data_IF_840292946161
#
_entry.id   IF_840292946161
#
_cell.length_a   1.000
_cell.length_b   1.000
_cell.length_c   1.000
_cell.angle_alpha   90.00
_cell.angle_beta   90.00
_cell.angle_gamma   90.00
#
_symmetry.space_group_name_H-M   'P 1'
#
loop_
_entity.id
_entity.type
_entity.pdbx_description
1 polymer ?
#
# COMPACT_ATOMS: atom_id res chain seq x y z
N UNK A 1 18.58 44.35 14.91
CA UNK A 1 18.98 43.44 13.93
C UNK A 1 17.81 42.70 13.15
N UNK A 2 17.71 42.84 11.77
CA UNK A 2 16.33 42.65 10.77
C UNK A 2 16.68 41.29 10.48
N UNK A 3 15.74 40.45 11.40
CA UNK A 3 14.95 39.00 10.89
C UNK A 3 14.43 39.05 9.29
N UNK A 4 15.56 38.31 8.48
CA UNK A 4 14.96 37.85 7.20
C UNK A 4 14.25 36.88 6.88
N UNK A 5 13.28 36.69 7.02
CA UNK A 5 12.13 35.63 6.34
C UNK A 5 12.32 34.74 5.45
N UNK A 6 12.87 33.52 5.52
CA UNK A 6 13.48 32.77 4.15
C UNK A 6 12.20 32.28 3.74
N UNK A 7 11.74 32.85 2.85
CA UNK A 7 10.42 31.63 1.96
C UNK A 7 10.93 30.73 1.69
N UNK A 8 10.12 29.57 2.06
CA UNK A 8 9.69 28.01 1.26
C UNK A 8 9.70 28.23 0.06
N UNK A 9 10.19 27.39 -0.83
CA UNK A 9 9.51 27.53 -2.27
C UNK A 9 8.94 26.05 -2.24
N UNK A 10 7.33 26.46 -3.00
CA UNK A 10 6.78 25.32 -3.01
C UNK A 10 6.58 24.52 -4.08
N UNK A 11 6.90 23.25 -4.07
CA UNK A 11 6.97 22.62 -5.35
C UNK A 11 5.71 22.31 -5.86
N UNK A 12 5.33 23.00 -7.43
CA UNK A 12 3.73 22.97 -7.51
C UNK A 12 4.03 21.13 -8.38
N UNK A 13 2.39 20.62 -8.27
CA UNK A 13 1.92 19.81 -8.07
C UNK A 13 1.06 19.64 -9.49
N UNK A 14 1.54 19.08 -10.40
CA UNK A 14 0.62 19.52 -11.55
C UNK A 14 -0.93 18.49 -11.70
N UNK A 15 -1.96 19.46 -11.54
CA UNK A 15 -3.48 18.55 -11.49
C UNK A 15 -3.83 19.17 -12.53
N UNK A 16 -4.32 18.55 -13.97
CA UNK A 16 -5.02 19.13 -15.44
C UNK A 16 -6.68 19.87 -14.42
N UNK A 17 -6.49 20.93 -14.37
CA UNK A 17 -7.76 22.04 -14.62
C UNK A 17 -7.89 23.07 -15.56
N UNK A 18 -9.16 23.35 -15.91
CA UNK A 18 -8.91 24.37 -16.97
C UNK A 18 -9.55 25.68 -16.53
N UNK A 19 -8.97 26.43 -17.73
CA UNK A 19 -9.15 27.60 -17.48
C UNK A 19 -9.38 28.85 -16.00
N UNK A 20 -8.62 28.76 -15.38
CA UNK A 20 -8.67 29.79 -13.96
C UNK A 20 -7.73 31.04 -13.58
N UNK A 21 -8.64 32.06 -13.96
CA UNK A 21 -7.61 33.48 -13.53
C UNK A 21 -6.49 33.51 -12.28
N UNK A 22 -5.31 34.04 -12.82
CA UNK A 22 -4.79 34.43 -12.08
C UNK A 22 -4.93 35.50 -10.55
N UNK A 23 -5.41 34.97 -9.80
CA UNK A 23 -5.02 35.23 -8.36
C UNK A 23 -5.11 34.42 -7.06
N UNK A 24 -5.85 33.69 -6.97
CA UNK A 24 -5.85 32.81 -5.87
C UNK A 24 -4.59 32.26 -5.00
N UNK A 25 -4.34 32.29 -3.71
CA UNK A 25 -3.20 31.84 -3.46
C UNK A 25 -3.56 29.88 -3.16
N UNK A 26 -2.33 29.51 -3.17
CA UNK A 26 -2.37 27.65 -3.04
C UNK A 26 -3.56 27.60 -1.97
N UNK A 27 -4.64 26.49 -2.06
CA UNK A 27 -5.84 26.22 -1.36
C UNK A 27 -4.74 25.13 -0.78
N UNK A 28 -4.80 25.42 0.27
CA UNK A 28 -4.42 24.65 1.92
C UNK A 28 -5.46 23.92 2.20
N UNK A 29 -5.61 22.47 2.35
CA UNK A 29 -5.87 21.54 3.07
C UNK A 29 -6.46 21.80 4.63
N UNK A 30 -7.47 22.03 4.70
CA UNK A 30 -7.79 22.19 6.44
C UNK A 30 -7.58 20.83 7.30
N UNK A 31 -7.07 20.94 7.97
CA UNK A 31 -6.30 19.50 9.40
C UNK A 31 -7.38 19.53 10.23
N UNK A 32 -8.09 18.70 10.56
CA UNK A 32 -9.14 18.67 11.36
C UNK A 32 -8.38 16.97 12.19
N UNK A 33 -8.69 17.09 13.37
CA UNK A 33 -8.74 16.05 14.44
C UNK A 33 -9.52 15.67 15.40
N UNK A 34 -9.98 14.48 15.98
CA UNK A 34 -10.90 14.56 17.16
C UNK A 34 -10.09 15.06 18.58
N UNK A 35 -10.65 15.50 19.33
CA UNK A 35 -9.90 15.88 20.90
C UNK A 35 -11.10 15.40 21.74
N UNK A 36 -10.15 14.07 22.36
CA UNK A 36 -11.27 13.44 23.75
C UNK A 36 -10.72 14.08 24.94
N UNK A 37 -11.41 14.36 25.71
CA UNK A 37 -11.27 14.79 27.14
C UNK A 37 -11.74 13.97 27.98
N UNK A 38 -11.45 13.93 29.48
CA UNK A 38 -12.04 13.96 30.48
C UNK A 38 -13.77 14.09 30.58
N UNK A 39 -14.98 13.44 31.19
CA UNK A 39 -15.72 13.59 31.12
C UNK A 39 -16.48 15.06 31.80
N UNK A 40 -15.58 15.38 32.79
CA UNK A 40 -16.17 16.59 33.36
C UNK A 40 -15.46 17.87 32.88
N UNK A 41 -14.39 17.28 32.02
CA UNK A 41 -13.45 18.87 31.36
C UNK A 41 -14.78 18.75 30.10
N UNK A 42 -14.80 17.78 29.34
CA UNK A 42 -15.82 17.72 28.24
C UNK A 42 -16.48 18.44 28.30
N UNK A 43 -17.84 18.35 29.28
CA UNK A 43 -18.75 18.96 30.06
C UNK A 43 -18.35 19.87 30.05
N UNK A 44 -17.63 20.33 30.41
CA UNK A 44 -16.69 22.31 30.56
C UNK A 44 -16.95 22.95 29.63
N UNK A 45 -15.90 22.13 28.38
CA UNK A 45 -15.76 22.78 27.15
C UNK A 45 -16.90 23.33 26.57
N UNK A 46 -18.10 21.49 26.39
CA UNK A 46 -19.13 21.88 25.69
C UNK A 46 -19.84 23.30 25.89
N UNK A 47 -20.00 23.34 27.55
CA UNK A 47 -20.70 24.66 27.62
C UNK A 47 -20.18 25.96 27.10
N UNK A 48 -18.40 25.59 27.05
CA UNK A 48 -18.00 26.90 26.92
C UNK A 48 -18.02 27.15 25.33
N UNK A 49 -18.36 26.06 24.42
CA UNK A 49 -18.46 26.16 22.91
C UNK A 49 -19.73 26.37 22.70
N UNK A 50 -20.87 26.04 23.22
CA UNK A 50 -22.27 26.90 23.48
C UNK A 50 -22.58 27.85 23.47
N UNK A 51 -21.90 28.83 24.74
CA UNK A 51 -21.91 30.09 25.06
C UNK A 51 -21.66 31.10 24.17
N UNK A 52 -20.81 31.34 23.05
CA UNK A 52 -20.80 31.84 22.32
C UNK A 52 -20.32 33.43 22.84
N UNK A 53 -19.24 33.50 24.09
CA UNK A 53 -18.52 34.15 24.73
C UNK A 53 -17.34 34.37 24.31
N UNK A 54 -16.99 35.57 24.41
CA UNK A 54 -15.61 36.25 23.73
C UNK A 54 -14.03 35.25 24.66
N UNK A 55 -14.79 34.61 25.83
CA UNK A 55 -13.86 34.79 26.51
C UNK A 55 -12.97 32.97 26.49
N UNK A 56 -13.31 32.54 25.16
CA UNK A 56 -13.16 30.77 24.89
C UNK A 56 -11.91 30.86 24.91
N UNK A 57 -10.66 31.71 24.05
CA UNK A 57 -9.44 31.54 24.38
C UNK A 57 -8.72 31.58 25.43
N UNK A 58 -9.38 32.48 26.25
CA UNK A 58 -8.55 32.28 27.73
C UNK A 58 -9.15 31.23 28.72
N UNK A 59 -10.26 30.40 28.52
CA UNK A 59 -10.64 28.95 28.64
C UNK A 59 -10.11 28.30 28.41
N UNK A 60 -9.76 28.09 26.78
CA UNK A 60 -9.50 26.40 26.18
C UNK A 60 -8.17 26.95 25.98
N UNK A 61 -7.23 26.24 25.54
CA UNK A 61 -6.01 26.23 25.11
C UNK A 61 -5.40 24.69 24.64
N UNK A 62 -4.65 24.99 23.57
CA UNK A 62 -3.76 23.12 23.04
C UNK A 62 -2.58 24.12 22.31
N UNK A 63 -1.44 23.21 23.31
CA UNK A 63 -0.26 23.49 22.85
C UNK A 63 0.51 21.85 22.82
N UNK A 64 1.03 21.72 21.75
CA UNK A 64 1.75 20.73 21.06
C UNK A 64 3.20 20.89 21.56
N UNK A 65 3.48 19.35 21.62
CA UNK A 65 5.61 19.36 21.93
C UNK A 65 6.19 19.41 20.40
N UNK A 66 7.30 19.36 20.38
CA UNK A 66 7.90 19.52 19.46
C UNK A 66 8.36 17.98 18.65
N UNK A 67 7.71 17.12 19.89
CA UNK A 67 7.69 15.57 19.04
C UNK A 67 6.45 15.62 18.18
N UNK A 68 5.65 16.10 18.14
CA UNK A 68 4.42 16.04 17.18
C UNK A 68 3.44 15.11 17.91
N UNK A 69 3.74 14.61 18.79
CA UNK A 69 2.56 13.37 19.50
C UNK A 69 2.38 13.54 21.18
N UNK A 70 3.02 14.60 21.89
CA UNK A 70 2.20 14.94 23.23
C UNK A 70 1.97 16.36 22.94
N UNK A 71 1.46 16.68 24.36
CA UNK A 71 1.05 18.19 24.00
C UNK A 71 0.73 18.45 25.68
N UNK A 72 0.31 19.78 25.76
CA UNK A 72 -0.95 20.42 27.16
C UNK A 72 -1.95 20.66 26.75
N UNK A 73 -2.99 20.04 26.85
CA UNK A 73 -4.57 20.67 27.09
C UNK A 73 -4.93 21.58 28.21
N UNK A 74 -5.36 22.53 27.95
CA UNK A 74 -5.83 23.39 29.37
C UNK A 74 -6.59 23.98 29.41
N UNK A 75 -8.24 23.75 30.05
CA UNK A 75 -9.32 23.68 30.27
C UNK A 75 -9.41 24.69 31.62
N UNK A 76 -10.21 25.72 31.36
CA UNK A 76 -9.98 26.90 32.99
C UNK A 76 -8.45 26.69 33.21
N UNK A 77 -7.52 26.75 32.59
CA UNK A 77 -6.55 26.70 33.34
C UNK A 77 -6.14 25.87 34.31
N UNK A 78 -6.55 24.70 34.01
CA UNK A 78 -6.01 23.51 34.09
C UNK A 78 -5.26 22.81 33.70
N UNK A 79 -4.24 22.05 33.61
CA UNK A 79 -3.48 21.16 32.13
C UNK A 79 -3.94 19.83 32.21
N UNK A 80 -4.19 19.65 31.26
CA UNK A 80 -4.26 17.91 30.98
C UNK A 80 -3.20 17.60 30.22
N UNK A 81 -2.49 16.12 30.43
CA UNK A 81 -1.56 15.52 29.51
C UNK A 81 -2.67 15.29 28.61
N UNK A 82 -1.90 15.86 27.30
CA UNK A 82 -2.19 14.98 26.04
C UNK A 82 -1.86 14.46 25.08
N UNK A 83 -1.88 13.32 24.61
CA UNK A 83 -1.23 12.42 23.62
C UNK A 83 -1.96 12.10 22.34
N UNK A 84 -1.72 12.54 20.96
CA UNK A 84 -1.85 12.28 19.64
C UNK A 84 -1.63 10.80 19.29
N UNK A 85 -2.83 10.29 18.96
CA UNK A 85 -2.73 8.84 18.56
C UNK A 85 -3.60 8.45 16.88
N UNK A 86 -3.37 7.60 16.32
CA UNK A 86 -3.67 7.24 15.50
C UNK A 86 -4.73 6.00 15.39
N UNK A 87 -5.94 6.60 14.43
CA UNK A 87 -7.08 5.91 14.76
C UNK A 87 -7.03 4.91 13.62
N UNK A 88 -7.83 3.87 13.96
CA UNK A 88 -7.68 2.70 12.71
C UNK A 88 -8.35 2.78 11.68
N UNK A 89 -9.75 3.79 11.75
CA UNK A 89 -10.48 4.04 10.79
C UNK A 89 -10.39 5.63 10.00
N UNK A 90 -10.53 5.25 8.81
CA UNK A 90 -10.21 7.25 7.98
C UNK A 90 -11.74 7.44 8.73
N UNK A 91 -12.41 9.05 8.68
CA UNK A 91 -13.70 9.51 9.50
C UNK A 91 -13.16 10.45 8.37
N UNK A 92 -14.26 10.58 7.40
CA UNK A 92 -14.67 11.74 6.53
C UNK A 92 -15.63 13.13 7.87
N UNK A 93 -15.13 14.36 7.22
CA UNK A 93 -15.96 15.43 7.95
C UNK A 93 -16.88 15.97 6.57
N UNK A 94 -18.49 16.03 6.43
CA UNK A 94 -18.91 16.55 5.86
C UNK A 94 -19.66 17.33 6.29
N UNK A 95 -19.85 18.41 5.22
CA UNK A 95 -20.79 19.67 5.55
C UNK A 95 -22.20 20.23 4.82
N UNK A 96 -23.07 20.01 5.31
CA UNK A 96 -24.37 20.26 4.45
C UNK A 96 -25.11 21.71 5.05
N UNK A 97 -25.99 22.31 4.32
CA UNK A 97 -26.93 22.79 4.75
C UNK A 97 -28.44 22.61 4.02
N UNK A 98 -28.73 21.55 3.88
CA UNK A 98 -29.87 20.79 3.54
C UNK A 98 -30.14 19.44 3.84
N UNK A 99 -29.15 18.91 4.84
CA UNK A 99 -29.53 17.76 5.67
C UNK A 99 -29.40 16.91 4.34
N UNK A 100 -29.29 16.77 2.89
CA UNK A 100 -29.30 15.82 2.04
C UNK A 100 -28.15 15.29 1.47
N UNK A 101 -27.43 16.76 0.86
CA UNK A 101 -26.65 16.98 0.24
C UNK A 101 -25.44 17.20 1.27
N UNK A 102 -24.28 16.11 0.89
CA UNK A 102 -23.18 16.65 1.49
C UNK A 102 -21.69 16.76 0.86
N UNK A 103 -20.91 17.76 1.86
CA UNK A 103 -19.79 17.96 0.80
C UNK A 103 -18.47 17.56 2.05
N UNK A 104 -17.42 16.75 1.30
CA UNK A 104 -16.61 16.65 1.95
C UNK A 104 -15.49 17.82 2.18
N UNK A 105 -15.13 17.97 3.91
CA UNK A 105 -13.92 19.00 4.30
C UNK A 105 -12.95 18.41 4.69
N UNK A 106 -12.63 17.09 5.33
CA UNK A 106 -10.81 16.82 5.50
C UNK A 106 -11.34 15.41 5.77
N UNK A 107 -10.19 14.53 6.05
CA UNK A 107 -10.26 13.29 6.33
C UNK A 107 -9.59 13.16 7.62
N UNK A 108 -9.99 12.68 8.25
CA UNK A 108 -9.57 12.76 10.26
C UNK A 108 -9.45 11.01 10.36
N UNK A 109 -7.92 11.26 10.80
CA UNK A 109 -7.17 9.73 10.87
C UNK A 109 -6.33 9.99 12.60
N UNK A 110 -6.62 11.17 13.56
CA UNK A 110 -5.35 11.35 14.49
C UNK A 110 -6.65 11.63 15.50
N UNK A 111 -6.57 11.20 17.10
CA UNK A 111 -6.93 11.76 18.01
C UNK A 111 -6.08 12.34 19.38
N UNK A 112 -6.30 13.44 20.01
CA UNK A 112 -5.65 13.76 20.59
C UNK A 112 -6.57 13.41 21.60
N UNK A 113 -6.00 12.31 22.83
CA UNK A 113 -6.39 11.67 23.92
C UNK A 113 -5.56 13.10 25.48
N UNK A 114 -6.15 13.43 26.22
CA UNK A 114 -6.18 14.19 27.46
C UNK A 114 -6.32 13.19 28.52
N UNK A 115 -5.45 13.38 29.76
CA UNK A 115 -5.50 12.51 30.36
C UNK A 115 -5.28 13.70 32.05
N UNK A 116 -5.72 13.19 33.14
CA UNK A 116 -5.64 14.08 34.53
C UNK A 116 -4.15 13.42 34.81
N UNK A 117 -3.97 12.18 34.86
CA UNK A 117 -2.72 11.37 35.34
C UNK A 117 -1.49 11.77 34.61
N UNK A 118 -1.02 11.56 33.67
CA UNK A 118 -0.34 11.48 32.20
C UNK A 118 0.91 12.64 32.80
N UNK A 119 1.72 12.31 32.07
CA UNK A 119 3.07 13.43 32.59
C UNK A 119 2.44 14.78 31.70
N UNK A 120 3.44 15.84 32.03
CA UNK A 120 2.66 17.22 31.09
C UNK A 120 4.22 17.14 30.52
N UNK A 121 4.92 17.25 30.33
CA UNK A 121 6.42 16.94 30.06
C UNK A 121 7.37 15.65 29.82
N UNK A 122 6.34 14.56 29.22
CA UNK A 122 7.18 13.37 28.96
C UNK A 122 8.80 13.82 28.20
N UNK A 123 9.86 13.21 28.68
CA UNK A 123 11.30 12.80 28.71
C UNK A 123 11.32 13.21 26.91
N UNK A 124 11.63 13.71 26.42
CA UNK A 124 11.94 13.70 25.04
C UNK A 124 13.29 12.28 24.81
N UNK A 125 13.03 11.48 24.33
CA UNK A 125 13.61 10.28 23.82
C UNK A 125 14.77 10.73 23.01
N UNK A 126 15.95 11.67 23.09
CA UNK A 126 16.85 11.92 22.13
C UNK A 126 17.33 10.25 21.21
N UNK A 127 17.47 10.86 19.80
CA UNK A 127 17.86 9.37 19.44
C UNK A 127 19.18 9.48 19.70
N UNK A 128 19.72 8.54 20.61
CA UNK A 128 20.81 8.46 20.84
C UNK A 128 21.53 7.62 20.04
N UNK A 129 22.40 8.81 19.07
CA UNK A 129 23.33 7.77 18.11
C UNK A 129 24.72 7.50 18.51
N UNK A 130 24.50 6.25 18.67
CA UNK A 130 25.93 5.43 18.91
C UNK A 130 25.26 3.96 18.00
N UNK A 131 25.88 4.15 16.34
CA UNK A 131 26.32 3.18 16.05
C UNK A 131 26.06 1.54 15.88
N UNK A 132 25.26 1.31 16.77
CA UNK A 132 24.85 -0.63 16.71
C UNK A 132 23.71 -1.29 16.24
N UNK A 133 23.64 -1.93 15.17
CA UNK A 133 22.30 -2.64 14.61
C UNK A 133 21.48 -3.62 15.69
N UNK A 134 21.27 -2.91 16.89
CA UNK A 134 19.95 -2.91 17.57
C UNK A 134 19.11 -2.35 18.07
N UNK A 135 19.03 -0.70 17.25
CA UNK A 135 18.40 0.64 17.09
C UNK A 135 17.40 0.29 16.47
N UNK A 136 17.04 -0.86 15.18
CA UNK A 136 15.54 -0.50 14.96
C UNK A 136 14.43 -1.07 15.27
N UNK A 137 14.52 -2.03 16.67
CA UNK A 137 13.29 -2.48 17.35
C UNK A 137 13.13 -2.27 18.75
N UNK A 138 14.20 -1.19 18.72
CA UNK A 138 13.36 -0.56 19.75
C UNK A 138 12.47 1.01 19.13
N UNK A 139 12.60 1.40 18.20
CA UNK A 139 12.20 2.55 17.56
C UNK A 139 10.45 1.99 16.78
N UNK A 140 10.42 0.45 16.34
CA UNK A 140 9.32 -0.06 16.46
C UNK A 140 8.64 -0.39 16.96
N UNK A 141 8.82 -0.01 18.28
CA UNK A 141 7.45 -0.34 20.15
C UNK A 141 7.28 1.11 20.16
N UNK A 142 7.87 1.80 20.00
CA UNK A 142 7.70 3.26 20.11
C UNK A 142 6.31 4.07 19.42
N UNK A 143 6.24 3.47 18.16
CA UNK A 143 5.25 3.63 17.19
C UNK A 143 3.47 3.02 17.88
N UNK A 144 3.63 1.45 18.09
CA UNK A 144 2.49 1.19 18.61
C UNK A 144 2.27 1.97 20.27
N UNK A 145 2.73 2.09 20.69
CA UNK A 145 2.14 3.47 21.77
C UNK A 145 1.26 4.34 21.62
N UNK A 146 1.19 4.97 20.47
CA UNK A 146 0.54 5.83 19.68
C UNK A 146 -0.53 4.93 18.36
N UNK A 147 -0.79 4.01 18.61
CA UNK A 147 -1.62 3.35 17.61
C UNK A 147 -2.76 3.53 18.60
N UNK A 148 -3.97 3.60 17.84
CA UNK A 148 -5.49 3.24 18.25
C UNK A 148 -6.07 1.95 17.89
N UNK A 149 -6.41 1.55 18.98
CA UNK A 149 -7.25 0.18 18.92
C UNK A 149 -8.28 0.03 18.91
N UNK A 150 -9.42 1.48 18.54
CA UNK A 150 -10.45 1.28 18.89
C UNK A 150 -11.21 2.22 17.71
N UNK A 151 -11.87 1.72 16.87
CA UNK A 151 -12.83 3.30 15.85
C UNK A 151 -13.43 4.10 17.16
N UNK A 152 -14.17 5.17 17.00
CA UNK A 152 -14.61 6.38 17.46
C UNK A 152 -16.66 5.62 18.02
N UNK A 153 -17.06 4.69 16.96
CA UNK A 153 -17.69 4.39 17.43
C UNK A 153 -18.38 3.07 18.19
N UNK A 154 -19.27 2.90 18.68
CA UNK A 154 -19.60 1.68 20.01
C UNK A 154 -19.06 -0.09 19.28
N UNK A 155 -19.76 -0.16 17.42
CA UNK A 155 -19.95 -1.17 16.74
C UNK A 155 -18.36 -1.42 16.69
N UNK A 156 -17.39 -0.71 16.51
CA UNK A 156 -15.92 -0.62 16.23
C UNK A 156 -15.13 -0.90 17.08
N UNK A 157 -15.60 -0.98 18.60
CA UNK A 157 -14.42 -1.76 19.55
C UNK A 157 -13.66 -2.62 19.12
N UNK A 158 -12.53 -2.85 19.57
CA UNK A 158 -11.07 -3.43 18.54
C UNK A 158 -11.00 -4.28 17.43
N UNK A 159 -11.42 -2.63 16.17
CA UNK A 159 -11.34 -3.05 14.86
C UNK A 159 -10.30 -3.46 14.39
N UNK A 160 -9.11 -3.17 14.76
CA UNK A 160 -7.85 -3.44 14.62
C UNK A 160 -7.60 -5.02 14.29
N UNK A 161 -8.11 -5.72 15.61
CA UNK A 161 -8.03 -7.00 15.94
C UNK A 161 -9.12 -8.29 15.46
N UNK A 162 -9.92 -7.68 15.18
CA UNK A 162 -11.59 -7.60 15.38
C UNK A 162 -12.28 -7.85 13.98
N UNK A 163 -12.30 -7.00 12.97
CA UNK A 163 -13.10 -6.46 12.03
C UNK A 163 -11.91 -6.02 10.91
N UNK A 164 -10.73 -6.08 10.96
CA UNK A 164 -10.00 -5.82 10.01
C UNK A 164 -9.34 -6.81 9.21
N UNK A 165 -9.03 -7.38 8.02
CA UNK A 165 -8.91 -8.50 7.44
C UNK A 165 -7.17 -8.31 7.47
N UNK A 166 -6.41 -9.25 8.13
CA UNK A 166 -5.12 -9.32 8.15
C UNK A 166 -4.48 -9.24 6.67
N UNK A 167 -3.65 -8.23 6.43
CA UNK A 167 -2.79 -9.09 4.95
C UNK A 167 -1.98 -10.09 5.25
N UNK A 168 -2.38 -11.01 4.16
CA UNK A 168 -1.33 -11.93 4.18
C UNK A 168 -0.19 -11.82 3.16
N UNK A 169 0.93 -11.99 4.36
CA UNK A 169 2.18 -11.58 3.99
C UNK A 169 2.51 -12.43 2.92
N UNK A 170 2.99 -12.29 1.34
CA UNK A 170 3.59 -13.41 0.52
C UNK A 170 5.09 -13.51 0.73
N UNK A 171 4.91 -14.70 2.11
CA UNK A 171 6.44 -14.61 2.69
C UNK A 171 7.49 -15.00 1.34
N UNK A 172 7.43 -14.83 0.13
CA UNK A 172 8.36 -15.05 -1.31
C UNK A 172 8.53 -13.68 -1.84
N UNK A 173 7.86 -12.60 -1.74
CA UNK A 173 8.59 -11.59 -1.95
C UNK A 173 9.78 -10.63 -1.11
N UNK A 174 10.16 -10.56 0.10
CA UNK A 174 10.66 -10.13 0.97
C UNK A 174 11.84 -11.06 1.66
N UNK A 175 12.68 -12.01 0.94
CA UNK A 175 13.56 -12.38 2.13
C UNK A 175 14.58 -11.86 1.34
N UNK A 176 15.43 -10.99 2.27
CA UNK A 176 17.00 -10.35 1.55
C UNK A 176 17.70 -10.99 1.53
N UNK A 177 17.84 -12.00 1.84
CA UNK A 177 19.02 -13.61 1.70
C UNK A 177 18.42 -14.09 0.60
N UNK A 178 17.08 -14.59 -0.04
CA UNK A 178 17.02 -14.58 -1.47
C UNK A 178 17.52 -13.66 -2.73
N UNK A 179 16.68 -12.49 -2.18
CA UNK A 179 17.53 -11.27 -3.32
C UNK A 179 19.11 -11.02 -3.19
N UNK A 180 19.51 -11.48 -1.72
CA UNK A 180 21.08 -11.48 -2.45
C UNK A 180 22.16 -12.23 -2.72
N UNK A 181 21.34 -13.77 -3.12
CA UNK A 181 21.11 -15.18 -3.91
C UNK A 181 21.27 -14.97 -5.07
N UNK A 182 19.67 -14.33 -5.45
CA UNK A 182 19.39 -14.43 -6.97
C UNK A 182 20.34 -13.13 -7.58
N UNK A 183 20.58 -12.27 -7.12
CA UNK A 183 21.38 -11.23 -7.10
C UNK A 183 22.92 -11.52 -7.58
N UNK A 184 23.35 -12.33 -6.31
CA UNK A 184 25.28 -13.04 -6.67
C UNK A 184 24.78 -13.89 -7.88
N UNK A 185 23.66 -14.86 -8.43
CA UNK A 185 23.91 -15.91 -9.29
C UNK A 185 23.65 -15.02 -10.46
N UNK A 186 22.82 -14.15 -10.77
CA UNK A 186 22.57 -13.35 -11.48
C UNK A 186 24.27 -12.60 -12.16
N UNK A 187 25.06 -12.07 -10.73
CA UNK A 187 26.09 -10.99 -11.22
C UNK A 187 27.28 -11.97 -11.98
N UNK A 188 26.59 -13.81 -11.27
CA UNK A 188 28.23 -14.66 -11.65
C UNK A 188 27.88 -14.69 -13.00
N UNK A 189 26.61 -15.19 -13.77
CA UNK A 189 25.79 -15.42 -14.96
C UNK A 189 26.54 -14.78 -15.68
N UNK A 190 26.32 -13.49 -15.22
CA UNK A 190 27.17 -12.14 -16.45
C UNK A 190 28.41 -11.83 -16.31
N UNK A 191 29.11 -12.86 -15.73
CA UNK A 191 30.58 -12.90 -15.82
C UNK A 191 30.90 -13.89 -16.71
N UNK A 192 29.51 -15.00 -16.64
CA UNK A 192 30.37 -16.10 -17.83
C UNK A 192 29.79 -16.04 -18.96
N UNK A 193 30.98 -16.73 -19.60
CA UNK A 193 31.36 -17.06 -21.31
C UNK A 193 29.56 -17.26 -22.07
N UNK A 194 29.32 -18.27 -21.04
CA UNK A 194 28.06 -18.99 -21.11
C UNK A 194 27.06 -19.31 -20.36
N UNK A 195 25.66 -19.58 -19.97
CA UNK A 195 25.08 -19.67 -19.04
C UNK A 195 23.79 -20.48 -19.39
N UNK A 196 23.42 -21.88 -18.91
CA UNK A 196 22.56 -22.86 -19.18
C UNK A 196 22.02 -23.29 -17.26
N UNK A 197 20.78 -23.33 -17.67
CA UNK A 197 20.15 -23.95 -16.46
C UNK A 197 18.91 -24.71 -17.01
N UNK A 198 19.08 -25.72 -15.51
CA UNK A 198 17.77 -26.92 -16.43
C UNK A 198 17.06 -27.06 -14.70
N UNK A 199 15.44 -27.68 -14.62
CA UNK A 199 15.00 -27.77 -13.78
C UNK A 199 14.81 -29.12 -13.34
N UNK A 200 15.51 -30.18 -12.50
CA UNK A 200 15.60 -30.94 -12.27
C UNK A 200 14.61 -31.63 -11.27
N UNK A 201 13.64 -32.71 -11.87
CA UNK A 201 12.53 -33.41 -10.29
C UNK A 201 13.57 -33.92 -9.74
N UNK A 202 13.23 -34.35 -8.55
CA UNK A 202 13.68 -35.23 -7.68
C UNK A 202 13.56 -36.32 -7.35
N UNK A 203 12.98 -36.89 -8.09
CA UNK A 203 12.56 -38.42 -8.19
C UNK A 203 13.52 -39.22 -9.72
N UNK A 204 13.79 -38.39 -10.31
CA UNK A 204 14.71 -39.82 -11.23
C UNK A 204 15.94 -40.56 -11.37
N UNK A 205 16.59 -40.51 -9.99
CA UNK A 205 17.86 -41.46 -9.84
C UNK A 205 17.69 -42.30 -8.60
N UNK A 206 16.42 -43.19 -8.59
CA UNK A 206 16.45 -44.06 -7.69
C UNK A 206 16.44 -45.79 -7.77
N UNK A 207 15.80 -45.97 -9.24
CA UNK A 207 15.56 -47.24 -9.93
C UNK A 207 16.54 -47.27 -10.69
N UNK A 208 17.83 -48.08 -10.49
CA UNK A 208 19.15 -48.94 -10.43
C UNK A 208 19.20 -50.15 -9.76
N UNK A 209 19.08 -51.57 -9.58
CA UNK A 209 20.08 -52.19 -9.31
C UNK A 209 19.74 -52.82 -7.41
N UNK A 210 17.94 -53.36 -7.64
CA UNK A 210 18.06 -54.66 -7.16
C UNK A 210 17.25 -55.93 -7.61
N UNK A 211 17.75 -56.48 -8.10
CA UNK A 211 17.15 -57.80 -8.83
C UNK A 211 17.65 -59.24 -8.02
N UNK A 212 17.47 -59.45 -6.72
CA UNK A 212 17.53 -60.51 -6.35
C UNK A 212 16.51 -61.55 -6.28
N UNK A 213 16.17 -62.80 -6.55
CA UNK A 213 15.34 -63.45 -7.00
C UNK A 213 15.16 -64.28 -4.93
N UNK A 214 13.84 -65.10 -4.85
CA UNK A 214 13.24 -65.81 -4.68
C UNK A 214 12.10 -66.62 -4.77
N UNK A 215 11.50 -67.86 -4.74
CA UNK A 215 10.25 -68.38 -5.26
C UNK A 215 9.82 -69.09 -4.30
N UNK A 216 7.81 -69.25 -4.33
CA UNK A 216 7.03 -70.44 -4.28
C UNK A 216 6.74 -70.54 -2.67
N UNK A 217 5.24 -70.71 -2.08
CA UNK A 217 4.84 -71.61 -1.90
C UNK A 217 3.38 -71.51 -2.35
N UNK A 218 2.28 -72.73 -2.05
CA UNK A 218 1.79 -72.93 -2.82
C UNK A 218 -0.30 -72.96 -1.75
N UNK A 219 -1.10 -73.19 -2.22
CA UNK A 219 -2.43 -74.05 -2.10
C UNK A 219 -3.66 -73.36 -1.29
N UNK A 220 -4.74 -73.13 -1.83
CA UNK A 220 -6.56 -72.93 -1.10
C UNK A 220 -7.05 -73.95 -0.72
N UNK A 221 -7.80 -73.95 -0.27
CA UNK A 221 -9.44 -72.82 -0.59
C UNK A 221 -10.24 -73.10 0.17
N UNK A 222 -11.49 -72.25 0.30
CA UNK A 222 -12.77 -72.31 0.87
C UNK A 222 -14.12 -70.98 0.65
N UNK A 223 -14.61 -71.13 -0.48
CA UNK A 223 -15.76 -70.52 -1.11
C UNK A 223 -16.20 -69.23 0.30
N UNK A 224 -16.85 -68.21 -0.25
CA UNK A 224 -18.53 -68.09 -0.98
C UNK A 224 -18.56 -66.58 -1.22
N UNK A 225 -19.12 -66.23 -2.37
CA UNK A 225 -19.88 -65.10 -2.80
C UNK A 225 -19.53 -63.65 -3.40
N UNK A 226 -20.26 -63.59 -4.66
CA UNK A 226 -19.34 -62.69 -5.28
C UNK A 226 -20.42 -61.15 -5.31
N UNK A 227 -19.60 -60.42 -5.40
CA UNK A 227 -19.92 -58.91 -6.33
C UNK A 227 -18.96 -58.24 -6.73
N UNK A 228 -18.05 -58.05 -7.63
CA UNK A 228 -16.99 -57.42 -8.15
C UNK A 228 -17.52 -55.67 -8.15
N UNK A 229 -16.54 -54.69 -7.83
CA UNK A 229 -16.13 -53.59 -8.30
C UNK A 229 -15.00 -52.76 -6.96
N UNK A 230 -13.93 -52.87 -7.95
CA UNK A 230 -12.52 -51.70 -7.43
C UNK A 230 -12.70 -51.12 -6.93
N UNK A 231 -11.91 -50.72 -6.08
CA UNK A 231 -10.75 -51.07 -5.57
C UNK A 231 -10.04 -49.64 -5.03
N UNK A 232 -9.87 -49.45 -3.25
CA UNK A 232 -8.33 -49.62 -2.66
C UNK A 232 -7.72 -47.94 -2.89
N UNK A 233 -7.33 -47.41 -1.64
CA UNK A 233 -7.82 -47.10 -0.46
C UNK A 233 -6.58 -46.22 0.04
N UNK A 234 -7.37 -45.46 0.92
CA UNK A 234 -6.42 -44.82 2.31
C UNK A 234 -4.91 -44.49 2.46
N UNK A 235 -4.80 -43.19 1.96
CA UNK A 235 -3.92 -42.21 2.64
C UNK A 235 -3.84 -40.97 2.38
N UNK A 236 -5.15 -40.59 3.49
CA UNK A 236 -5.46 -39.10 3.20
C UNK A 236 -6.23 -38.40 4.14
N UNK A 237 -6.35 -39.44 5.14
CA UNK A 237 -7.07 -39.00 6.55
C UNK A 237 -5.99 -38.12 7.59
N UNK A 238 -4.70 -38.71 7.74
CA UNK A 238 -3.98 -38.17 8.42
C UNK A 238 -3.61 -36.78 8.64
N UNK A 239 -3.35 -36.11 7.90
CA UNK A 239 -3.05 -34.68 7.16
C UNK A 239 -4.36 -34.09 7.83
N UNK A 240 -6.03 -34.37 8.00
CA UNK A 240 -7.41 -33.44 8.09
C UNK A 240 -7.01 -33.26 9.83
N UNK A 241 -7.13 -34.66 10.30
CA UNK A 241 -6.62 -35.14 12.01
C UNK A 241 -6.31 -33.75 12.39
N UNK A 242 -4.72 -33.71 11.85
CA UNK A 242 -3.52 -32.23 12.82
C UNK A 242 -4.41 -31.37 12.10
N UNK A 243 -4.87 -30.57 11.71
CA UNK A 243 -5.97 -29.38 11.27
C UNK A 243 -7.03 -28.83 11.87
N UNK A 244 -7.28 -29.87 12.63
CA UNK A 244 -8.57 -29.90 13.66
C UNK A 244 -8.05 -29.75 14.89
N UNK A 245 -7.18 -30.37 15.42
CA UNK A 245 -6.28 -30.59 16.52
C UNK A 245 -5.88 -29.17 17.00
N UNK A 246 -5.54 -28.21 16.14
CA UNK A 246 -4.87 -27.09 16.28
C UNK A 246 -5.90 -25.64 16.33
N UNK A 247 -7.24 -26.70 16.31
CA UNK A 247 -8.27 -25.74 16.28
C UNK A 247 -9.00 -25.30 17.85
N UNK A 248 -8.24 -25.85 18.19
CA UNK A 248 -9.11 -26.11 20.12
C UNK A 248 -8.41 -26.49 21.29
N UNK A 249 -6.93 -25.37 21.60
CA UNK A 249 -6.54 -25.42 22.44
C UNK A 249 -6.36 -23.46 22.73
N UNK A 250 -7.00 -23.41 23.97
CA UNK A 250 -6.61 -21.91 24.28
C UNK A 250 -5.80 -22.50 25.50
N UNK A 251 -4.44 -21.55 25.50
CA UNK A 251 -3.98 -20.98 26.48
C UNK A 251 -2.74 -20.21 26.77
N UNK A 252 -2.50 -19.18 26.99
CA UNK A 252 -1.88 -18.07 26.25
C UNK A 252 -0.45 -18.71 26.91
N UNK A 253 0.86 -17.99 26.20
CA UNK A 253 2.25 -17.74 26.23
C UNK A 253 2.64 -16.71 25.47
N UNK A 254 3.54 -16.05 25.37
CA UNK A 254 3.94 -15.26 24.64
C UNK A 254 5.06 -16.14 23.52
N UNK A 255 4.94 -15.54 22.38
CA UNK A 255 6.31 -15.43 21.44
C UNK A 255 5.64 -14.30 20.27
N UNK A 256 5.62 -13.22 19.96
CA UNK A 256 5.30 -12.26 19.20
C UNK A 256 6.26 -11.72 18.57
N UNK A 257 7.02 -12.56 18.33
CA UNK A 257 8.33 -12.36 17.63
C UNK A 257 9.25 -11.96 16.16
N UNK A 258 7.89 -11.94 15.68
CA UNK A 258 8.15 -11.03 14.31
C UNK A 258 6.99 -10.60 12.82
N UNK A 259 6.95 -9.35 12.76
CA UNK A 259 6.35 -8.97 11.89
C UNK A 259 6.62 -7.58 11.55
N UNK A 260 7.72 -7.74 10.71
CA UNK A 260 8.36 -6.07 10.32
C UNK A 260 7.61 -6.03 8.70
N UNK A 261 6.74 -4.90 8.69
CA UNK A 261 5.94 -4.69 7.68
C UNK A 261 4.94 -3.55 8.36
N UNK A 262 5.16 -2.51 7.78
CA UNK A 262 4.98 -1.79 6.43
C UNK A 262 6.25 -0.16 6.97
N UNK A 263 7.07 -0.30 6.61
CA UNK A 263 7.32 1.19 6.22
C UNK A 263 6.41 1.56 4.63
N UNK A 264 6.07 2.78 4.97
CA UNK A 264 5.62 3.08 3.97
C UNK A 264 6.90 4.00 3.28
N UNK A 265 7.03 2.68 1.48
CA UNK A 265 7.94 3.35 0.67
C UNK A 265 6.69 4.18 0.10
N UNK A 266 7.14 5.20 0.26
CA UNK A 266 6.89 6.40 -0.93
C UNK A 266 7.50 5.89 -2.04
N UNK A 267 6.92 5.32 -3.13
CA UNK A 267 7.76 5.10 -4.48
C UNK A 267 7.39 6.67 -4.93
N UNK A 268 8.67 7.75 -4.36
CA UNK A 268 8.53 9.12 -4.90
C UNK A 268 8.85 8.91 -6.64
N UNK A 269 8.12 9.29 -7.20
CA UNK A 269 7.85 9.18 -8.91
C UNK A 269 9.60 9.50 -9.12
N UNK A 270 10.44 8.40 -9.53
CA UNK A 270 11.99 8.26 -9.97
C UNK A 270 11.57 8.67 -11.17
N UNK A 271 10.71 8.81 -11.78
CA UNK A 271 10.29 8.97 -13.90
C UNK A 271 9.97 10.70 -13.79
N UNK A 272 9.61 11.47 -12.98
CA UNK A 272 9.44 12.82 -13.22
C UNK A 272 10.81 13.08 -12.73
N UNK A 273 11.79 13.38 -11.94
CA UNK A 273 12.94 13.48 -11.64
C UNK A 273 13.82 13.35 -12.57
N UNK A 274 13.76 12.29 -13.85
CA UNK A 274 14.73 12.13 -14.61
C UNK A 274 13.85 13.03 -15.61
N UNK A 275 12.99 13.22 -15.77
CA UNK A 275 12.45 13.77 -17.12
C UNK A 275 12.96 15.11 -16.33
N UNK A 276 12.43 15.46 -15.40
CA UNK A 276 13.25 17.25 -15.32
C UNK A 276 14.58 17.45 -15.14
N UNK A 277 15.13 16.37 -14.93
CA UNK A 277 17.11 16.86 -14.95
C UNK A 277 16.94 16.43 -16.58
N UNK A 278 16.71 15.91 -17.50
CA UNK A 278 16.65 15.93 -18.86
C UNK A 278 16.60 17.43 -19.29
N UNK A 279 15.30 17.94 -19.19
CA UNK A 279 14.33 18.84 -19.18
C UNK A 279 15.25 20.57 -19.07
N UNK A 280 16.11 20.61 -17.51
CA UNK A 280 16.48 21.88 -17.14
C UNK A 280 18.14 21.69 -17.62
N UNK A 281 18.73 20.18 -18.14
CA UNK A 281 19.96 20.56 -18.84
C UNK A 281 19.96 20.72 -20.14
N UNK A 282 18.25 21.04 -20.83
CA UNK A 282 17.91 21.67 -22.11
C UNK A 282 17.95 23.25 -22.78
N UNK A 283 17.77 23.44 -21.22
CA UNK A 283 17.35 25.11 -21.04
C UNK A 283 18.78 26.08 -20.86
N UNK A 284 20.06 25.65 -21.29
CA UNK A 284 20.98 26.08 -20.67
C UNK A 284 22.31 26.19 -21.94
N UNK A 285 21.63 25.61 -22.79
CA UNK A 285 22.01 25.90 -24.41
C UNK A 285 21.11 26.90 -25.23
N UNK A 286 21.08 28.24 -25.23
CA UNK A 286 20.78 29.08 -25.70
C UNK A 286 22.09 29.44 -26.86
N UNK A 287 22.25 28.89 -27.43
CA UNK A 287 23.05 29.89 -28.80
C UNK A 287 22.75 29.35 -30.01
N UNK A 288 21.53 30.00 -30.69
CA UNK A 288 21.68 30.28 -32.11
C UNK A 288 21.61 28.96 -33.21
N UNK A 289 20.65 28.20 -33.16
CA UNK A 289 20.53 26.77 -34.47
C UNK A 289 19.23 26.43 -34.89
N UNK A 290 19.42 26.26 -35.94
CA UNK A 290 18.31 26.24 -36.73
C UNK A 290 17.20 25.67 -37.24
N UNK A 291 16.22 25.77 -37.91
CA UNK A 291 15.13 25.68 -37.74
C UNK A 291 14.55 23.66 -37.68
N UNK A 292 15.82 23.15 -38.48
CA UNK A 292 15.77 21.87 -38.85
C UNK A 292 15.86 21.18 -37.53
N UNK A 293 16.46 21.23 -36.29
CA UNK A 293 16.83 21.11 -35.41
C UNK A 293 15.67 20.68 -33.77
N UNK A 294 14.81 21.40 -34.20
CA UNK A 294 13.70 21.83 -33.67
C UNK A 294 12.54 20.69 -34.20
N UNK A 295 12.93 20.74 -35.60
CA UNK A 295 11.54 19.72 -35.68
C UNK A 295 12.26 18.34 -35.57
N UNK A 296 13.52 17.79 -36.03
CA UNK A 296 13.97 16.78 -35.68
C UNK A 296 13.62 16.78 -34.04
N UNK A 297 13.54 17.31 -33.06
CA UNK A 297 13.44 17.31 -31.93
C UNK A 297 12.03 16.83 -31.56
N UNK A 298 10.98 17.74 -32.19
CA UNK A 298 9.61 17.19 -31.90
C UNK A 298 9.16 15.93 -32.39
N UNK A 299 9.92 15.52 -33.41
CA UNK A 299 10.46 14.08 -34.03
C UNK A 299 10.23 13.23 -33.06
N UNK A 300 11.35 13.36 -32.86
CA UNK A 300 11.99 12.04 -31.43
C UNK A 300 10.91 12.34 -30.30
N UNK A 301 10.28 13.65 -29.40
CA UNK A 301 9.06 13.40 -28.68
C UNK A 301 8.28 12.54 -28.87
N UNK A 302 7.42 12.44 -29.77
CA UNK A 302 6.55 11.96 -30.77
C UNK A 302 6.54 10.89 -30.32
N UNK A 303 8.28 10.03 -30.99
CA UNK A 303 8.13 8.67 -31.54
C UNK A 303 8.45 8.03 -30.02
N UNK A 304 8.69 8.75 -28.83
CA UNK A 304 8.75 8.36 -27.13
C UNK A 304 7.69 8.03 -27.20
N UNK A 305 6.70 9.24 -27.47
CA UNK A 305 4.84 8.63 -26.64
C UNK A 305 4.05 7.80 -27.38
N UNK A 306 4.62 7.10 -28.71
CA UNK A 306 3.98 6.22 -29.51
C UNK A 306 5.05 5.12 -28.89
N UNK A 307 6.32 5.22 -28.31
CA UNK A 307 6.50 4.00 -28.17
C UNK A 307 6.30 3.19 -26.52
N UNK A 308 5.71 4.42 -26.06
CA UNK A 308 5.23 4.28 -24.26
C UNK A 308 3.73 4.20 -24.58
N UNK A 309 3.03 4.33 -25.68
CA UNK A 309 1.55 4.11 -25.53
C UNK A 309 1.72 2.48 -26.49
N UNK A 310 2.32 2.23 -27.13
CA UNK A 310 2.55 0.77 -27.71
C UNK A 310 2.85 -0.63 -26.87
N UNK A 311 3.69 0.17 -25.97
CA UNK A 311 3.70 -0.56 -24.22
C UNK A 311 2.57 -0.75 -23.51
N UNK A 312 1.99 0.57 -23.33
CA UNK A 312 0.67 0.17 -22.84
C UNK A 312 -0.58 -0.61 -23.42
N UNK A 313 -0.64 -0.19 -24.62
CA UNK A 313 -1.68 -1.33 -25.37
C UNK A 313 -1.17 -2.40 -25.66
N UNK A 314 -0.23 -3.20 -25.54
CA UNK A 314 0.08 -4.27 -25.02
C UNK A 314 0.21 -5.09 -23.80
N UNK A 315 0.56 -3.98 -22.53
CA UNK A 315 -0.58 -4.99 -21.80
C UNK A 315 -1.67 -4.62 -21.37
N UNK A 316 -2.51 -4.06 -21.62
CA UNK A 316 -3.78 -3.94 -21.97
C UNK A 316 -4.49 -5.23 -22.70
N UNK A 317 -3.65 -5.37 -23.88
CA UNK A 317 -4.27 -6.56 -24.46
C UNK A 317 -3.76 -8.06 -23.88
N UNK A 318 -2.93 -8.18 -22.88
CA UNK A 318 -2.16 -9.20 -22.20
C UNK A 318 -3.30 -9.51 -21.22
N UNK A 319 -4.13 -8.29 -20.50
CA UNK A 319 -4.53 -8.09 -19.29
C UNK A 319 -6.34 -8.87 -19.74
N UNK A 320 -6.60 -8.63 -20.86
CA UNK A 320 -7.66 -8.77 -21.51
C UNK A 320 -7.83 -10.44 -21.93
N UNK A 321 -6.56 -10.91 -22.29
CA UNK A 321 -6.65 -12.54 -22.78
C UNK A 321 -6.36 -13.24 -21.40
N UNK A 322 -6.13 -12.73 -20.27
CA UNK A 322 -6.15 -13.17 -18.95
C UNK A 322 -7.45 -13.34 -18.56
N UNK A 323 -8.35 -12.67 -18.71
CA UNK A 323 -9.81 -12.47 -18.07
C UNK A 323 -10.19 -13.43 -19.13
N UNK A 324 -10.06 -13.32 -20.77
CA UNK A 324 -10.97 -13.90 -21.21
C UNK A 324 -10.98 -15.90 -20.49
N UNK A 325 -9.41 -16.02 -20.57
CA UNK A 325 -9.03 -17.14 -19.72
C UNK A 325 -9.70 -17.59 -18.83
N UNK A 326 -9.81 -16.56 -17.50
CA UNK A 326 -10.84 -16.64 -16.43
C UNK A 326 -11.91 -17.06 -17.15
N UNK A 327 -12.50 -16.27 -17.87
CA UNK A 327 -14.06 -16.43 -18.07
C UNK A 327 -14.37 -17.94 -18.81
N UNK A 328 -13.37 -18.66 -19.32
CA UNK A 328 -13.12 -20.02 -20.04
C UNK A 328 -12.98 -21.15 -18.70
N UNK A 329 -12.58 -20.78 -17.40
CA UNK A 329 -12.24 -21.67 -16.23
C UNK A 329 -13.53 -21.64 -15.54
N UNK A 330 -14.59 -20.11 -15.56
CA UNK A 330 -15.49 -20.25 -14.18
C UNK A 330 -16.85 -21.05 -14.52
N UNK A 331 -16.96 -21.78 -14.10
CA UNK A 331 -18.45 -22.68 -14.24
C UNK A 331 -19.47 -21.72 -13.51
N UNK A 332 -19.43 -21.17 -12.41
CA UNK A 332 -20.27 -20.41 -11.57
C UNK A 332 -20.95 -18.91 -12.93
N UNK A 333 -22.38 -18.89 -12.95
CA UNK A 333 -22.46 -18.41 -13.95
C UNK A 333 -23.19 -16.42 -13.21
N UNK A 334 -23.31 -16.67 -12.54
CA UNK A 334 -23.18 -14.97 -11.65
C UNK A 334 -21.61 -14.38 -11.38
N UNK A 335 -20.26 -15.04 -11.74
CA UNK A 335 -19.07 -14.91 -11.95
C UNK A 335 -19.20 -14.51 -13.31
N UNK A 336 -19.48 -15.30 -13.83
CA UNK A 336 -19.19 -15.01 -15.28
C UNK A 336 -19.80 -13.69 -15.91
N UNK A 337 -20.77 -13.73 -15.54
CA UNK A 337 -21.71 -12.59 -16.17
C UNK A 337 -20.76 -11.34 -15.60
N UNK A 338 -20.23 -11.04 -14.07
CA UNK A 338 -19.48 -10.10 -13.83
C UNK A 338 -17.92 -10.12 -14.51
N UNK A 339 -17.49 -11.17 -14.89
CA UNK A 339 -16.06 -10.93 -15.22
C UNK A 339 -16.45 -10.42 -17.32
N UNK A 340 -17.43 -10.95 -17.53
CA UNK A 340 -18.06 -10.54 -19.28
C UNK A 340 -18.01 -8.87 -18.83
N UNK A 341 -18.89 -8.28 -17.79
CA UNK A 341 -19.22 -7.19 -17.72
C UNK A 341 -17.44 -6.24 -17.65
N UNK A 342 -16.57 -7.00 -16.87
CA UNK A 342 -15.25 -6.29 -16.85
C UNK A 342 -14.02 -6.66 -18.12
N UNK A 343 -14.57 -7.91 -18.73
CA UNK A 343 -13.63 -7.72 -20.22
C UNK A 343 -14.37 -6.41 -21.18
N UNK A 344 -15.63 -6.33 -21.48
CA UNK A 344 -16.01 -5.33 -21.78
C UNK A 344 -15.48 -3.98 -21.76
N UNK A 345 -15.38 -3.45 -20.68
CA UNK A 345 -14.72 -2.36 -19.99
C UNK A 345 -13.44 -2.79 -20.39
N UNK A 346 -12.18 -3.14 -20.40
CA UNK A 346 -11.25 -3.37 -20.80
C UNK A 346 -11.39 -3.32 -22.48
N UNK A 347 -12.16 -3.79 -23.25
CA UNK A 347 -12.08 -4.09 -24.77
C UNK A 347 -12.39 -2.49 -24.94
N UNK A 348 -13.48 -1.78 -23.88
CA UNK A 348 -13.84 -0.03 -24.30
C UNK A 348 -11.83 0.69 -24.26
N UNK A 349 -11.62 0.47 -23.21
CA UNK A 349 -9.88 0.91 -23.09
C UNK A 349 -9.38 0.21 -24.03
N UNK A 350 -8.93 -1.24 -24.58
CA UNK A 350 -8.32 -0.97 -25.63
C UNK A 350 -8.16 -0.16 -27.12
N UNK A 351 -9.94 0.09 -27.69
CA UNK A 351 -10.29 0.60 -28.39
C UNK A 351 -9.61 1.81 -28.14
N UNK A 352 -10.03 2.50 -27.24
CA UNK A 352 -9.33 4.15 -26.54
C UNK A 352 -8.14 4.07 -26.89
N UNK A 353 -7.50 3.61 -26.60
CA UNK A 353 -5.87 3.29 -26.38
C UNK A 353 -5.42 3.02 -27.92
N UNK A 354 -6.13 2.30 -29.00
CA UNK A 354 -5.69 1.91 -30.24
C UNK A 354 -6.20 3.74 -30.82
N UNK A 355 -7.10 4.26 -30.58
CA UNK A 355 -7.64 5.25 -31.26
C UNK A 355 -6.14 6.53 -30.94
N UNK A 356 -5.84 6.07 -29.69
CA UNK A 356 -4.66 7.72 -29.15
C UNK A 356 -3.54 7.25 -29.81
N UNK A 357 -3.79 6.19 -30.05
CA UNK A 357 -1.95 5.38 -30.77
C UNK A 357 -2.05 5.97 -32.24
N UNK A 358 -3.32 5.78 -32.97
CA UNK A 358 -3.38 6.05 -34.17
C UNK A 358 -3.41 7.48 -34.45
N UNK A 359 -3.92 8.76 -33.96
CA UNK A 359 -4.07 9.81 -33.96
C UNK A 359 -2.64 10.37 -33.76
N UNK A 360 -1.93 10.00 -32.68
CA UNK A 360 -0.20 10.33 -32.72
C UNK A 360 0.22 9.74 -33.71
N UNK A 361 0.13 8.58 -34.47
CA UNK A 361 0.79 8.01 -35.67
C UNK A 361 0.78 9.22 -36.83
N UNK A 362 -0.33 9.22 -37.08
CA UNK A 362 -1.54 10.38 -37.77
C UNK A 362 -0.49 11.66 -38.01
N UNK A 363 -0.74 12.37 -36.23
CA UNK A 363 0.46 13.55 -36.38
C UNK A 363 2.15 13.38 -36.35
N UNK A 364 3.03 12.06 -36.38
CA UNK A 364 4.12 11.82 -36.75
C UNK A 364 4.05 12.52 -37.71
N UNK A 365 3.07 11.77 -38.65
CA UNK A 365 3.12 11.30 -40.30
C UNK A 365 3.31 12.74 -40.75
N UNK A 366 2.34 13.28 -40.44
CA UNK A 366 2.10 14.91 -40.91
C UNK A 366 3.03 15.86 -40.86
N UNK A 367 4.27 15.46 -40.00
CA UNK A 367 5.52 16.43 -39.25
C UNK A 367 6.83 16.00 -40.17
N UNK A 368 6.46 14.84 -40.81
CA UNK A 368 7.25 13.90 -41.44
C UNK A 368 7.24 14.73 -43.16
N UNK A 369 5.79 14.75 -43.20
CA UNK A 369 5.35 15.62 -44.48
C UNK A 369 5.97 16.34 -45.50
N UNK A 370 5.75 17.71 -44.22
CA UNK A 370 6.01 18.95 -44.19
C UNK A 370 7.50 18.88 -44.31
#
# INVERSE_FOLDING_TARGET
MQNKKTKMASKIKVGKAGSKNKEDAPHELESQFILRLPGEYASTVRRIAQSSSMNTKDRFSIELHADGRHGIVRVDRVPLAAKLVDLPCIIESLKTVDKKTFYKTADVCQMLVCSLDGDLYPPLEEPTGTADGKSKKKDKDKDKKFVWNHGITAPLKNTRKRRFRKTAKKKYIESPDVEKEVKRLLSTDAEAVSVRWEVIAEDESKEAENNGSLPNLDSSPGTSGHKMGHGSAAQHDELREIFNDISSSSEDEEDDGDRHEDEDLNIMDTEDDLERQLQDKLNESDTAQDQSDRNSQIVMEYQVQINSQKAKLQETRARKKQQEELIMKVENQALKNRFQALLNEIIQQEDTETEQLAALQEQLDSLIEK
#
